data_IF_306544046507
#
_entry.id   IF_306544046507
#
_cell.length_a   1.000
_cell.length_b   1.000
_cell.length_c   1.000
_cell.angle_alpha   90.00
_cell.angle_beta   90.00
_cell.angle_gamma   90.00
#
_symmetry.space_group_name_H-M   'P 1'
#
loop_
_entity.id
_entity.type
_entity.pdbx_description
1 polymer ?
#
# COMPACT_ATOMS: atom_id res chain seq x y z
N UNK A 1 26.55 88.37 -24.31
CA UNK A 1 26.59 87.32 -23.13
C UNK A 1 25.61 86.90 -23.39
N UNK A 2 26.13 85.03 -24.52
CA UNK A 2 25.10 84.00 -24.04
C UNK A 2 25.92 82.58 -23.98
N UNK A 3 25.71 81.70 -22.97
CA UNK A 3 27.13 81.14 -23.04
C UNK A 3 26.50 79.69 -23.65
N UNK A 4 27.17 78.96 -23.95
CA UNK A 4 26.59 77.82 -24.93
C UNK A 4 25.70 76.19 -23.59
N UNK A 5 24.65 75.98 -24.08
CA UNK A 5 24.53 75.00 -22.87
C UNK A 5 25.86 73.41 -23.21
N UNK A 6 25.82 72.94 -21.79
CA UNK A 6 26.76 71.43 -21.68
C UNK A 6 25.97 70.47 -22.19
N UNK A 7 26.36 69.06 -23.02
CA UNK A 7 25.50 68.36 -23.90
C UNK A 7 25.30 67.20 -22.81
N UNK A 8 24.38 65.98 -22.89
CA UNK A 8 23.89 65.37 -22.33
C UNK A 8 25.18 63.85 -21.84
N UNK A 9 24.38 63.63 -20.71
CA UNK A 9 25.33 62.19 -20.23
C UNK A 9 25.45 61.03 -20.98
N UNK A 10 26.57 60.67 -21.19
CA UNK A 10 26.46 59.18 -21.95
C UNK A 10 26.41 58.28 -21.33
N UNK A 11 25.50 57.39 -21.25
CA UNK A 11 24.95 56.51 -20.80
C UNK A 11 26.29 55.23 -21.74
N UNK A 12 26.82 54.39 -20.20
CA UNK A 12 27.64 53.38 -20.93
C UNK A 12 26.88 52.31 -21.08
N UNK A 13 27.69 51.70 -22.23
CA UNK A 13 27.07 50.05 -22.34
C UNK A 13 27.30 48.85 -21.40
N UNK A 14 26.33 47.93 -21.12
CA UNK A 14 26.36 47.23 -20.06
C UNK A 14 27.67 46.48 -20.58
N UNK A 15 28.20 45.56 -19.70
CA UNK A 15 29.45 44.84 -20.25
C UNK A 15 29.13 43.32 -20.35
N UNK A 16 29.57 42.44 -21.40
CA UNK A 16 28.82 41.11 -21.50
C UNK A 16 29.69 40.11 -20.66
N UNK A 17 29.46 40.02 -19.73
CA UNK A 17 30.10 38.83 -18.22
C UNK A 17 29.20 38.44 -17.29
N UNK A 18 27.99 37.79 -17.52
CA UNK A 18 28.12 36.56 -16.94
C UNK A 18 26.82 35.54 -17.26
N UNK A 19 26.59 35.10 -17.89
CA UNK A 19 26.01 33.97 -18.21
C UNK A 19 26.08 32.65 -16.82
N UNK A 20 25.93 33.39 -16.46
CA UNK A 20 25.35 32.76 -14.68
C UNK A 20 24.00 31.48 -15.24
N UNK A 21 25.14 30.63 -15.63
CA UNK A 21 23.94 29.40 -15.54
C UNK A 21 23.13 28.99 -14.60
N UNK A 22 21.84 29.64 -14.66
CA UNK A 22 21.21 29.13 -13.88
C UNK A 22 20.01 27.83 -14.17
N UNK A 23 20.33 26.64 -14.07
CA UNK A 23 19.40 25.78 -14.76
C UNK A 23 18.59 25.89 -12.79
N UNK A 24 17.53 26.09 -13.33
CA UNK A 24 16.15 25.58 -12.54
C UNK A 24 16.53 24.66 -11.26
N UNK A 25 16.38 24.60 -9.50
CA UNK A 25 17.29 23.57 -9.33
C UNK A 25 16.25 22.49 -9.28
N UNK A 26 14.60 22.78 -9.41
CA UNK A 26 13.48 21.53 -9.48
C UNK A 26 14.36 21.06 -10.99
N UNK A 27 15.03 20.97 -11.68
CA UNK A 27 15.35 20.14 -13.05
C UNK A 27 16.49 19.30 -12.91
N UNK A 28 17.29 19.76 -11.95
CA UNK A 28 18.69 19.02 -11.24
C UNK A 28 17.70 18.30 -10.22
N UNK A 29 17.41 18.50 -9.81
CA UNK A 29 16.63 17.55 -8.75
C UNK A 29 15.55 16.40 -9.20
N UNK A 30 14.88 17.12 -10.29
CA UNK A 30 14.24 15.90 -10.94
C UNK A 30 14.90 14.69 -12.11
N UNK A 31 16.42 15.36 -12.10
CA UNK A 31 16.95 14.31 -13.11
C UNK A 31 17.81 13.89 -11.73
N UNK A 32 17.95 14.10 -10.96
CA UNK A 32 18.60 13.44 -9.67
C UNK A 32 18.09 12.35 -9.36
N UNK A 33 16.70 12.36 -9.37
CA UNK A 33 15.33 12.11 -8.76
C UNK A 33 15.17 10.97 -9.96
N UNK A 34 15.44 10.71 -10.99
CA UNK A 34 15.36 10.31 -12.42
C UNK A 34 16.14 9.24 -12.33
N UNK A 35 17.65 9.48 -12.49
CA UNK A 35 18.59 8.80 -12.10
C UNK A 35 18.91 8.09 -11.00
N UNK A 36 18.52 8.34 -9.95
CA UNK A 36 18.25 7.91 -8.54
C UNK A 36 17.44 6.37 -8.57
N UNK A 37 16.01 6.66 -9.71
CA UNK A 37 15.32 5.39 -9.88
C UNK A 37 15.62 4.63 -10.83
N UNK A 38 16.26 5.21 -11.55
CA UNK A 38 16.93 3.89 -12.85
C UNK A 38 18.07 3.56 -12.34
N UNK A 39 18.42 3.60 -11.75
CA UNK A 39 20.32 3.44 -11.27
C UNK A 39 19.38 1.87 -9.77
N UNK A 40 18.63 2.58 -8.89
CA UNK A 40 17.94 1.71 -8.37
C UNK A 40 17.50 0.62 -8.62
N UNK A 41 16.56 0.76 -9.71
CA UNK A 41 15.50 -0.23 -10.71
C UNK A 41 16.46 -1.06 -11.15
N UNK A 42 17.85 -1.03 -11.99
CA UNK A 42 19.03 -2.42 -12.46
C UNK A 42 19.54 -2.68 -10.90
N UNK A 43 19.96 -2.38 -9.84
CA UNK A 43 20.34 -2.84 -8.73
C UNK A 43 19.29 -3.93 -8.13
N UNK A 44 18.22 -3.46 -8.27
CA UNK A 44 16.95 -3.91 -7.77
C UNK A 44 17.10 -5.48 -8.57
N UNK A 45 16.99 -5.36 -9.65
CA UNK A 45 16.74 -6.15 -10.86
C UNK A 45 17.88 -7.71 -10.38
N UNK A 46 19.59 -7.00 -9.86
CA UNK A 46 20.45 -8.00 -10.13
C UNK A 46 20.20 -8.49 -8.36
N UNK A 47 19.28 -7.98 -7.79
CA UNK A 47 19.28 -8.01 -6.05
C UNK A 47 18.72 -9.52 -5.71
N UNK A 48 19.38 -9.95 -4.69
CA UNK A 48 19.30 -11.75 -4.27
C UNK A 48 19.60 -11.27 -2.57
N UNK A 49 18.23 -12.25 -1.81
CA UNK A 49 18.26 -11.59 -0.39
C UNK A 49 19.25 -12.30 0.41
N UNK A 50 20.76 -12.59 -0.21
CA UNK A 50 22.21 -13.00 0.56
C UNK A 50 22.73 -11.81 0.31
N UNK A 51 22.03 -10.98 -0.53
CA UNK A 51 23.08 -9.09 -0.50
C UNK A 51 23.02 -8.39 0.06
N UNK A 52 23.92 -7.54 0.40
CA UNK A 52 23.59 -6.28 1.37
C UNK A 52 22.96 -4.97 1.00
N UNK A 53 21.93 -5.28 1.74
CA UNK A 53 21.16 -3.56 1.35
C UNK A 53 21.78 -2.29 1.31
N UNK A 54 21.83 -1.53 -0.23
CA UNK A 54 22.57 -0.31 -0.18
C UNK A 54 21.35 0.67 0.42
N UNK A 55 22.10 2.17 0.27
CA UNK A 55 21.23 2.89 0.75
C UNK A 55 20.36 3.25 -0.11
N UNK A 56 20.45 2.87 -1.79
CA UNK A 56 19.44 3.18 -2.43
C UNK A 56 18.09 2.22 -2.48
N UNK A 57 18.53 0.85 -1.81
CA UNK A 57 17.32 -0.20 -1.84
C UNK A 57 16.92 0.10 -0.69
N UNK A 58 17.01 0.88 0.42
CA UNK A 58 16.89 1.36 1.75
C UNK A 58 15.60 2.49 1.36
N UNK A 59 16.53 3.64 0.63
CA UNK A 59 15.15 4.79 0.02
C UNK A 59 13.93 3.81 -0.76
N UNK A 60 13.93 2.86 -1.87
CA UNK A 60 13.13 1.93 -2.12
C UNK A 60 12.08 1.12 -0.87
N UNK A 61 12.71 0.98 -0.24
CA UNK A 61 11.56 0.66 1.03
C UNK A 61 10.89 1.68 1.67
N UNK A 62 11.98 2.74 1.83
CA UNK A 62 11.07 4.27 2.66
C UNK A 62 10.05 4.85 1.68
N UNK A 63 10.42 4.69 0.01
CA UNK A 63 8.97 5.17 -0.92
C UNK A 63 7.83 4.24 -0.52
N UNK A 64 8.30 3.10 -0.23
CA UNK A 64 7.20 1.74 -0.04
C UNK A 64 6.77 1.96 1.45
N UNK A 65 6.97 2.54 1.99
CA UNK A 65 6.42 2.97 3.44
C UNK A 65 5.85 4.04 3.63
N UNK A 66 6.19 4.84 2.86
CA UNK A 66 5.61 6.71 3.11
C UNK A 66 4.13 6.48 2.20
N UNK A 67 4.42 5.80 1.07
CA UNK A 67 3.60 6.18 -0.26
C UNK A 67 2.21 5.22 -0.19
N UNK A 68 3.01 3.70 0.35
CA UNK A 68 2.35 2.40 0.17
C UNK A 68 2.20 2.22 -1.66
N UNK A 69 2.46 2.97 -1.93
CA UNK A 69 2.66 2.33 -3.79
C UNK A 69 4.42 2.05 -4.52
N UNK A 70 4.72 0.83 -4.97
CA UNK A 70 5.36 0.42 -5.62
C UNK A 70 5.59 0.78 -7.03
N UNK A 71 7.03 1.62 -7.74
CA UNK A 71 7.19 1.47 -8.52
C UNK A 71 8.33 0.46 -9.53
N UNK A 72 8.41 -0.78 -8.78
CA UNK A 72 8.63 -1.46 -8.88
C UNK A 72 7.99 -3.42 -8.60
N UNK A 73 8.30 -4.11 -9.64
CA UNK A 73 7.73 -5.43 -9.68
C UNK A 73 7.55 -6.10 -8.21
N UNK A 74 6.78 -6.80 -7.87
CA UNK A 74 6.30 -7.87 -6.71
C UNK A 74 7.37 -8.91 -6.33
N UNK A 75 7.94 -9.29 -7.42
CA UNK A 75 9.44 -10.45 -7.44
C UNK A 75 10.31 -9.62 -7.00
N UNK A 76 10.86 -8.08 -6.95
CA UNK A 76 11.96 -7.71 -7.06
C UNK A 76 12.23 -6.77 -5.51
N UNK A 77 10.74 -6.48 -5.38
CA UNK A 77 10.79 -5.81 -3.83
C UNK A 77 11.01 -7.07 -2.79
N UNK A 78 10.10 -8.20 -2.76
CA UNK A 78 10.09 -9.49 -2.20
C UNK A 78 11.52 -10.09 -1.10
N UNK A 79 12.23 -9.92 -2.44
CA UNK A 79 13.44 -10.26 -2.51
C UNK A 79 14.30 -9.36 -1.65
N UNK A 80 14.10 -7.97 -1.57
CA UNK A 80 14.39 -6.71 -0.73
C UNK A 80 13.99 -7.09 0.64
N UNK A 81 12.68 -6.77 0.20
CA UNK A 81 11.84 -6.99 1.83
C UNK A 81 12.17 -8.50 2.66
N UNK A 82 12.78 -9.45 2.28
CA UNK A 82 13.00 -10.78 3.32
C UNK A 82 14.49 -10.36 3.31
N UNK A 83 15.25 -9.87 2.47
CA UNK A 83 16.60 -9.42 3.40
C UNK A 83 16.52 -8.24 3.99
N UNK A 84 15.56 -7.55 4.19
CA UNK A 84 15.38 -6.82 5.12
C UNK A 84 14.52 -7.27 6.42
N UNK A 85 13.91 -8.35 6.30
CA UNK A 85 13.39 -8.79 7.82
C UNK A 85 14.38 -9.69 8.25
N UNK A 86 14.84 -10.42 7.21
CA UNK A 86 16.50 -11.25 7.80
C UNK A 86 17.32 -10.28 8.89
N UNK A 87 17.99 -8.99 7.94
CA UNK A 87 18.65 -8.12 8.75
C UNK A 87 17.93 -7.97 9.99
N UNK A 88 17.44 -7.28 10.33
CA UNK A 88 15.92 -6.71 11.05
C UNK A 88 15.69 -7.46 12.30
N UNK A 89 15.27 -9.10 11.95
CA UNK A 89 14.88 -9.94 12.94
C UNK A 89 16.78 -10.40 13.73
N UNK A 90 17.64 -10.41 12.84
CA UNK A 90 19.14 -11.08 13.55
C UNK A 90 19.39 -9.69 14.44
N UNK A 91 19.44 -9.00 14.35
CA UNK A 91 19.53 -7.72 14.72
C UNK A 91 18.84 -7.79 16.29
N UNK A 92 17.48 -8.06 16.31
CA UNK A 92 16.60 -7.95 17.05
C UNK A 92 17.20 -9.35 17.83
N UNK A 93 17.16 -10.83 18.06
CA UNK A 93 17.91 -11.09 18.51
C UNK A 93 19.14 -11.16 19.01
N UNK A 94 20.38 -10.98 18.15
CA UNK A 94 21.42 -10.65 19.07
C UNK A 94 21.43 -9.89 19.86
N UNK A 95 20.60 -8.82 19.85
CA UNK A 95 19.96 -7.61 21.37
C UNK A 95 19.53 -8.22 22.15
N UNK A 96 18.42 -9.18 22.37
CA UNK A 96 17.64 -9.68 23.30
C UNK A 96 16.78 -11.03 22.27
N UNK A 97 17.06 -11.83 22.99
CA UNK A 97 17.03 -13.13 22.45
C UNK A 97 15.05 -13.75 23.05
N UNK A 98 14.31 -13.46 22.93
CA UNK A 98 13.32 -13.70 23.44
C UNK A 98 12.20 -14.31 23.15
N UNK A 99 12.72 -15.07 21.94
CA UNK A 99 11.62 -16.15 21.07
C UNK A 99 12.08 -17.50 22.26
N UNK A 100 10.85 -17.53 23.18
CA UNK A 100 10.48 -19.03 23.34
C UNK A 100 9.81 -19.68 23.23
N UNK A 101 9.99 -21.22 23.58
CA UNK A 101 9.94 -22.28 22.96
C UNK A 101 9.73 -22.64 22.34
N UNK A 102 9.36 -21.89 20.47
CA UNK A 102 10.03 -22.12 19.10
C UNK A 102 11.60 -21.66 19.21
N UNK A 103 11.85 -22.47 17.96
CA UNK A 103 13.57 -21.96 17.71
C UNK A 103 13.38 -20.76 16.87
N UNK A 104 14.31 -19.62 16.71
CA UNK A 104 14.28 -18.20 15.80
C UNK A 104 14.11 -18.55 14.50
N UNK A 105 15.41 -19.55 14.37
CA UNK A 105 14.92 -19.47 12.67
C UNK A 105 14.31 -20.64 12.62
N UNK A 106 13.04 -20.99 12.94
CA UNK A 106 12.20 -21.69 12.79
C UNK A 106 11.05 -20.16 12.37
N UNK A 107 10.95 -19.61 12.91
CA UNK A 107 10.07 -18.54 13.22
C UNK A 107 10.63 -17.79 11.78
N UNK A 108 11.32 -17.02 11.72
CA UNK A 108 11.97 -16.60 10.72
C UNK A 108 11.91 -16.84 8.99
N UNK A 109 11.91 -18.48 9.31
CA UNK A 109 11.78 -19.71 7.91
C UNK A 109 10.58 -19.31 7.51
N UNK A 110 9.67 -19.49 8.97
CA UNK A 110 8.18 -19.02 8.96
C UNK A 110 7.69 -17.72 8.01
N UNK A 111 8.21 -16.87 8.40
CA UNK A 111 7.75 -15.50 8.02
C UNK A 111 8.16 -15.53 6.71
N UNK A 112 9.77 -15.90 6.26
CA UNK A 112 9.98 -15.92 4.56
C UNK A 112 9.13 -16.43 3.68
N UNK A 113 8.41 -17.66 4.29
CA UNK A 113 7.82 -18.73 3.19
C UNK A 113 6.24 -17.89 3.26
N UNK A 114 5.48 -17.01 4.18
CA UNK A 114 4.44 -16.04 4.03
C UNK A 114 4.48 -14.97 3.16
N UNK A 115 5.96 -14.54 3.48
CA UNK A 115 6.08 -13.64 2.27
C UNK A 115 5.88 -14.11 0.40
N UNK A 116 6.66 -15.13 0.62
CA UNK A 116 6.76 -15.89 -0.89
C UNK A 116 5.46 -16.51 -1.66
N UNK A 117 4.47 -16.60 -0.66
CA UNK A 117 3.01 -17.19 -1.10
C UNK A 117 2.74 -16.04 -2.05
N UNK A 118 2.84 -14.48 -1.41
CA UNK A 118 2.22 -13.85 -2.36
C UNK A 118 2.95 -13.54 -3.47
N UNK A 119 1.36 -13.68 -4.57
CA UNK A 119 2.27 -13.46 -6.06
C UNK A 119 2.30 -12.04 -6.42
N UNK A 120 1.58 -10.91 -5.72
CA UNK A 120 1.48 -9.79 -5.77
C UNK A 120 1.65 -8.98 -4.90
N UNK A 121 2.31 -7.35 -5.01
CA UNK A 121 1.96 -6.46 -3.72
C UNK A 121 1.15 -6.47 -3.19
N UNK A 122 0.83 -7.34 -1.44
CA UNK A 122 -0.12 -7.20 -0.60
C UNK A 122 -0.32 -5.87 -0.02
N UNK A 123 -1.72 -5.63 0.34
CA UNK A 123 -2.27 -3.96 0.59
C UNK A 123 -1.59 -3.63 2.41
N UNK A 124 -1.03 -5.01 2.98
CA UNK A 124 0.22 -4.40 4.15
C UNK A 124 1.50 -4.31 3.88
N UNK A 125 1.85 -4.60 2.42
CA UNK A 125 3.48 -4.31 1.86
C UNK A 125 3.77 -2.38 2.93
N UNK A 126 2.97 -1.40 2.66
CA UNK A 126 3.20 -0.19 3.71
C UNK A 126 3.37 -0.04 5.03
N UNK A 127 2.66 -0.80 5.90
CA UNK A 127 2.68 -1.46 6.98
C UNK A 127 3.93 -2.33 7.48
N UNK A 128 3.44 -3.47 6.64
CA UNK A 128 5.65 -4.28 6.56
C UNK A 128 6.70 -3.24 6.46
N UNK A 129 7.00 -2.93 5.65
CA UNK A 129 7.72 -1.49 5.49
C UNK A 129 8.41 -0.16 6.39
N UNK A 130 7.12 -0.30 6.67
CA UNK A 130 6.82 0.66 7.94
C UNK A 130 7.99 -0.11 9.67
N UNK A 131 7.42 -1.05 9.64
CA UNK A 131 7.91 -2.24 10.88
C UNK A 131 9.27 -2.52 10.71
N UNK A 132 9.85 -2.44 9.26
CA UNK A 132 11.19 -3.26 9.14
C UNK A 132 11.92 -2.18 8.82
N UNK A 133 11.87 -0.91 8.67
CA UNK A 133 12.35 0.56 8.48
C UNK A 133 13.03 1.01 9.91
N UNK A 134 11.64 0.94 11.11
CA UNK A 134 11.61 1.44 12.58
C UNK A 134 11.07 0.49 13.89
N UNK A 135 11.10 -0.72 13.24
CA UNK A 135 10.77 -1.65 14.14
C UNK A 135 10.52 -1.46 15.97
N UNK A 136 11.95 -0.63 16.30
CA UNK A 136 12.54 0.16 17.54
C UNK A 136 11.16 0.73 18.04
N UNK A 137 10.68 1.76 17.54
CA UNK A 137 9.54 2.90 17.64
C UNK A 137 8.33 1.78 17.83
N UNK A 138 8.09 0.53 17.40
CA UNK A 138 6.84 -0.10 17.87
C UNK A 138 6.79 -1.03 19.00
N UNK A 139 8.10 -1.97 18.86
CA UNK A 139 8.40 -2.47 19.57
C UNK A 139 9.79 -2.45 19.93
N UNK A 140 10.69 -2.23 21.14
CA UNK A 140 11.34 -1.34 21.57
C UNK A 140 12.37 -2.74 22.03
N UNK A 141 12.36 -3.98 22.94
CA UNK A 141 12.77 -5.05 23.77
C UNK A 141 12.39 -6.63 23.06
N UNK A 142 11.53 -6.75 22.60
CA UNK A 142 10.95 -8.17 22.64
C UNK A 142 10.74 -8.58 20.92
N UNK A 143 11.94 -9.34 20.68
CA UNK A 143 11.82 -10.09 19.32
C UNK A 143 10.49 -10.73 19.22
N UNK A 144 10.48 -11.43 20.40
CA UNK A 144 8.79 -12.49 19.96
C UNK A 144 7.67 -11.60 19.58
N UNK A 145 7.46 -10.49 20.32
CA UNK A 145 6.34 -9.44 19.36
C UNK A 145 6.52 -9.17 18.09
N UNK A 146 8.08 -8.72 17.65
CA UNK A 146 7.97 -8.09 16.09
C UNK A 146 8.07 -9.39 15.87
N UNK A 147 8.60 -10.57 15.69
CA UNK A 147 8.23 -11.58 14.84
C UNK A 147 6.23 -12.01 14.79
N UNK A 148 5.90 -11.88 15.62
CA UNK A 148 4.48 -11.82 15.89
C UNK A 148 3.55 -10.76 15.51
N UNK A 149 4.26 -9.47 15.09
CA UNK A 149 3.66 -8.59 14.04
C UNK A 149 4.42 -8.97 12.51
N UNK A 150 4.68 -9.26 12.35
CA UNK A 150 5.37 -9.22 11.57
C UNK A 150 4.45 -10.58 10.90
N UNK A 151 4.14 -11.63 11.07
CA UNK A 151 3.25 -12.61 10.95
C UNK A 151 2.13 -12.58 11.15
N UNK A 152 1.53 -11.52 11.40
CA UNK A 152 0.36 -10.86 11.50
C UNK A 152 -0.53 -10.59 9.89
N UNK A 153 1.09 -9.47 9.96
CA UNK A 153 0.78 -8.55 8.50
C UNK A 153 1.24 -9.33 6.83
N UNK A 154 1.27 -10.71 7.66
CA UNK A 154 1.76 -11.44 6.23
C UNK A 154 0.97 -12.28 6.31
N UNK A 155 0.09 -13.15 7.24
CA UNK A 155 -1.30 -13.70 7.34
C UNK A 155 -2.23 -13.47 6.64
N UNK A 156 -2.48 -11.85 6.36
CA UNK A 156 -3.60 -11.36 5.95
C UNK A 156 -4.07 -11.51 4.55
N UNK A 157 -5.11 -12.71 4.96
CA UNK A 157 -5.71 -13.33 3.84
C UNK A 157 -7.22 -12.33 3.57
N UNK A 158 -7.48 -11.58 2.83
CA UNK A 158 -8.64 -10.93 2.39
C UNK A 158 -8.53 -10.49 0.80
N UNK A 159 -8.31 -11.58 0.16
CA UNK A 159 -9.09 -11.26 -0.74
C UNK A 159 -11.00 -11.69 -0.47
N UNK A 160 -11.15 -10.37 -0.37
CA UNK A 160 -12.98 -10.37 -0.36
C UNK A 160 -13.52 -11.43 -1.42
N UNK A 161 -13.94 -12.36 -0.28
CA UNK A 161 -14.55 -13.52 -1.39
C UNK A 161 -15.36 -12.46 -1.97
N UNK A 162 -15.79 -12.74 -3.33
CA UNK A 162 -17.43 -12.26 -4.23
C UNK A 162 -18.25 -12.87 -3.39
N UNK A 163 -19.33 -11.72 -2.35
CA UNK A 163 -20.70 -12.37 -2.29
C UNK A 163 -20.73 -12.70 -3.83
N UNK A 164 -20.80 -14.00 -4.05
CA UNK A 164 -22.05 -15.14 -5.09
C UNK A 164 -22.98 -14.68 -4.06
N UNK A 165 -24.30 -14.47 -4.82
CA UNK A 165 -25.29 -14.47 -4.31
C UNK A 165 -25.54 -16.07 -4.26
N UNK A 166 -26.22 -16.51 -3.74
CA UNK A 166 -26.37 -17.68 -4.18
C UNK A 166 -28.16 -17.32 -5.05
N UNK A 167 -27.78 -18.01 -6.11
CA UNK A 167 -29.69 -18.55 -6.82
C UNK A 167 -30.81 -18.16 -5.58
N UNK A 168 -31.52 -17.47 -5.08
CA UNK A 168 -33.00 -17.22 -4.89
C UNK A 168 -33.31 -19.00 -4.51
N UNK A 169 -33.18 -19.57 -3.43
CA UNK A 169 -34.44 -20.65 -2.97
C UNK A 169 -35.55 -20.40 -3.38
N UNK A 170 -36.05 -21.35 -3.99
CA UNK A 170 -37.51 -21.65 -4.59
C UNK A 170 -38.39 -21.15 -3.09
N UNK A 171 -39.04 -20.32 -2.91
CA UNK A 171 -39.74 -20.29 -1.51
C UNK A 171 -39.43 -19.20 -0.30
N UNK A 172 -38.23 -18.61 -0.73
CA UNK A 172 -37.57 -18.06 -0.06
C UNK A 172 -38.09 -16.30 -0.43
N UNK A 173 -37.98 -15.87 1.08
CA UNK A 173 -38.93 -14.37 1.23
C UNK A 173 -38.43 -13.33 -0.03
N UNK A 174 -36.87 -13.49 -0.34
CA UNK A 174 -36.42 -12.96 -1.66
C UNK A 174 -36.90 -12.62 -3.12
N UNK A 175 -37.25 -14.12 -3.12
CA UNK A 175 -38.61 -14.22 -4.57
C UNK A 175 -39.53 -13.55 -4.75
N UNK A 176 -40.32 -13.63 -3.37
CA UNK A 176 -41.40 -12.72 -3.28
C UNK A 176 -41.26 -11.76 -3.02
N UNK A 177 -40.25 -10.99 -2.90
CA UNK A 177 -40.10 -9.26 -2.98
C UNK A 177 -39.50 -9.20 -4.19
N UNK A 178 -38.61 -9.62 -4.87
CA UNK A 178 -38.08 -9.51 -6.56
C UNK A 178 -39.71 -9.88 -7.43
N UNK A 179 -40.53 -10.75 -7.20
CA UNK A 179 -42.10 -10.57 -7.86
C UNK A 179 -42.58 -9.80 -7.40
N UNK A 180 -42.92 -9.16 -6.14
CA UNK A 180 -43.63 -8.10 -5.94
C UNK A 180 -43.28 -6.36 -6.43
N UNK A 181 -41.79 -6.56 -6.62
CA UNK A 181 -40.60 -5.25 -7.40
C UNK A 181 -41.42 -5.52 -8.98
N UNK A 182 -41.35 -6.77 -9.48
CA UNK A 182 -41.51 -7.20 -10.60
C UNK A 182 -42.98 -6.51 -11.13
N UNK A 183 -43.55 -7.03 -10.69
CA UNK A 183 -45.38 -6.74 -10.86
C UNK A 183 -45.64 -5.14 -10.51
N UNK A 184 -44.58 -4.65 -9.92
CA UNK A 184 -45.35 -2.87 -9.42
C UNK A 184 -44.44 -2.71 -10.99
N UNK A 185 -43.38 -3.01 -11.02
CA UNK A 185 -42.53 -2.30 -12.41
C UNK A 185 -43.44 -2.59 -13.72
N UNK A 186 -43.83 -4.03 -13.74
CA UNK A 186 -44.58 -4.11 -14.99
C UNK A 186 -45.89 -3.33 -15.12
N UNK A 187 -46.93 -2.40 -14.22
CA UNK A 187 -47.63 -1.95 -14.21
C UNK A 187 -49.21 -2.56 -14.58
N UNK A 188 -49.39 -3.79 -14.24
CA UNK A 188 -50.94 -4.06 -13.81
C UNK A 188 -51.91 -3.63 -12.94
N UNK A 189 -52.76 -3.11 -13.21
CA UNK A 189 -53.40 -2.61 -12.43
C UNK A 189 -54.48 -3.79 -12.85
N UNK A 190 -54.98 -4.73 -11.66
CA UNK A 190 -55.77 -6.14 -11.98
C UNK A 190 -56.44 -6.07 -10.56
N UNK A 191 -57.57 -5.33 -10.19
CA UNK A 191 -58.19 -5.99 -8.65
C UNK A 191 -59.49 -7.01 -9.18
N UNK A 192 -59.30 -7.02 -7.72
CA UNK A 192 -60.78 -7.34 -7.46
C UNK A 192 -60.97 -7.76 -5.96
N UNK A 193 -62.14 -7.38 -5.27
CA UNK A 193 -62.44 -6.37 -3.64
C UNK A 193 -62.62 -7.76 -3.34
N UNK A 194 -61.75 -7.39 -1.55
CA UNK A 194 -62.05 -8.60 -0.49
C UNK A 194 -63.44 -8.43 0.19
N UNK A 195 -64.25 -9.87 -0.57
CA UNK A 195 -65.38 -10.27 0.48
C UNK A 195 -65.32 -10.44 2.20
N UNK A 196 -65.84 -9.31 2.56
CA UNK A 196 -65.58 -10.06 3.87
C UNK A 196 -67.10 -10.63 4.66
N UNK A 197 -66.74 -12.28 4.10
CA UNK A 197 -68.23 -12.49 5.03
C UNK A 197 -67.64 -14.05 5.54
N UNK A 198 -67.80 -14.33 6.25
CA UNK A 198 -68.21 -15.99 7.31
C UNK A 198 -67.39 -16.04 8.09
N UNK A 199 -68.20 -16.04 8.92
CA UNK A 199 -67.77 -16.56 10.67
C UNK A 199 -67.54 -18.20 10.97
N UNK A 200 -66.42 -18.25 12.04
CA UNK A 200 -65.84 -19.36 12.12
C UNK A 200 -65.93 -19.24 13.68
N UNK A 201 -66.49 -19.88 14.33
CA UNK A 201 -67.28 -19.85 16.02
C UNK A 201 -65.96 -20.89 16.54
N UNK A 202 -65.04 -20.10 17.08
CA UNK A 202 -64.17 -21.50 18.05
C UNK A 202 -64.98 -21.34 19.84
N UNK A 203 -65.92 -22.31 20.22
CA UNK A 203 -66.41 -22.73 21.13
C UNK A 203 -65.09 -23.28 21.85
N UNK A 204 -65.24 -22.85 23.11
CA UNK A 204 -64.13 -23.16 24.47
C UNK A 204 -64.59 -24.63 24.73
N UNK A 205 -63.48 -25.51 24.81
CA UNK A 205 -63.48 -26.24 25.65
C UNK A 205 -62.39 -26.96 26.09
#
# INVERSE_FOLDING_TARGET
>A
LSLPRPPPPCLSPPSPSRLALSAPSAFLSRCIAQMDHKTAKEELKAFTRTKPITPQLTKVLEELATSGRSRFEWVQLKALIGAKMIQVCNEYNGGQPDVGGEGFDSVLMRLLALLDEFSETPFTAQRLCELLLDPRKIYATSTRKLMNALEKLLTVSSTMPVMVMAPAKEGSYQEATENELAKLASGEQGGDPMDIEGAGVYSQQ
#
